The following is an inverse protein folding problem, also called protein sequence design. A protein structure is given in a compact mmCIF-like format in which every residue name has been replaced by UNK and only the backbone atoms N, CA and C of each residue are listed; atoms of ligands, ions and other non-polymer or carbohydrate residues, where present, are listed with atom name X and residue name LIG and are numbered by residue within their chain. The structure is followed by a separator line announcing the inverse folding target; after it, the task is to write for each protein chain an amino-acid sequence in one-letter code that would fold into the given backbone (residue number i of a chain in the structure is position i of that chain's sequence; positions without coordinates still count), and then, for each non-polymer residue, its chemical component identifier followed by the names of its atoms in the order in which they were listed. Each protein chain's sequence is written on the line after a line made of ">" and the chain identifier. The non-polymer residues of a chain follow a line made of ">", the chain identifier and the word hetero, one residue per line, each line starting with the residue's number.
data_IF_923371953191
#
_entry.id   IF_923371953191
#
_cell.length_a   1.000
_cell.length_b   1.000
_cell.length_c   1.000
_cell.angle_alpha   90.00
_cell.angle_beta   90.00
_cell.angle_gamma   90.00
#
_symmetry.space_group_name_H-M   'P 1'
#
loop_
_entity.id
_entity.type
_entity.pdbx_description
1 polymer ?
#
# COMPACT_ATOMS: atom_id res chain seq x y z
N UNK A 1 14.76 -8.74 6.19
CA UNK A 1 13.66 -7.76 6.49
C UNK A 1 13.06 -6.84 5.43
N UNK A 2 11.74 -7.15 5.53
CA UNK A 2 10.56 -6.75 4.50
C UNK A 2 9.97 -5.31 5.40
N UNK A 3 10.25 -4.32 4.80
CA UNK A 3 9.29 -3.21 4.94
C UNK A 3 8.26 -3.40 4.66
N UNK A 4 7.25 -2.64 5.48
CA UNK A 4 6.23 -1.93 4.87
C UNK A 4 5.87 -1.10 4.40
N UNK A 5 4.75 -1.01 3.21
CA UNK A 5 4.69 0.39 2.71
C UNK A 5 4.61 1.86 3.28
N UNK A 6 4.06 1.72 4.50
CA UNK A 6 4.59 3.11 5.26
C UNK A 6 5.56 3.18 4.93
N UNK A 7 6.39 2.03 5.66
CA UNK A 7 7.75 2.44 6.05
C UNK A 7 8.44 3.24 4.80
N UNK A 8 8.81 1.95 3.56
CA UNK A 8 8.81 2.21 2.36
C UNK A 8 9.04 3.82 2.05
N UNK A 9 7.88 3.91 1.76
CA UNK A 9 7.56 5.73 1.83
C UNK A 9 8.01 6.68 2.66
N UNK A 10 8.08 6.32 3.53
CA UNK A 10 8.91 7.63 4.52
C UNK A 10 10.40 7.47 4.18
N UNK A 11 10.85 6.27 3.60
CA UNK A 11 12.27 6.29 2.75
C UNK A 11 12.06 6.61 1.74
N UNK A 12 11.47 6.77 0.96
CA UNK A 12 11.21 7.66 -0.25
C UNK A 12 11.12 9.04 -0.15
N UNK A 13 10.28 9.58 0.39
CA UNK A 13 10.18 11.23 0.95
C UNK A 13 11.37 11.80 1.25
N UNK A 14 11.81 11.07 2.28
CA UNK A 14 13.42 11.20 2.97
C UNK A 14 14.41 11.54 1.73
N UNK A 15 14.37 10.68 0.89
CA UNK A 15 15.00 10.26 -0.23
C UNK A 15 15.09 11.49 -1.41
N UNK A 16 13.89 12.26 -1.39
CA UNK A 16 13.03 13.71 -1.86
C UNK A 16 12.18 12.93 -3.11
N UNK A 17 11.94 11.93 -3.40
CA UNK A 17 10.70 11.61 -4.19
C UNK A 17 9.32 11.85 -3.73
N UNK A 18 8.33 12.42 -4.12
CA UNK A 18 6.96 12.67 -3.64
C UNK A 18 6.37 11.48 -3.60
N UNK A 19 5.53 11.61 -2.61
CA UNK A 19 4.49 10.47 -1.73
C UNK A 19 3.56 10.99 -1.52
N UNK A 20 2.10 10.34 -1.69
CA UNK A 20 0.73 10.49 -1.61
C UNK A 20 1.08 10.77 0.27
N UNK A 21 0.23 12.31 0.34
CA UNK A 21 -0.08 12.38 1.91
C UNK A 21 -0.60 11.06 2.27
N UNK A 22 -0.13 11.28 3.31
CA UNK A 22 -0.88 9.72 4.44
C UNK A 22 -0.37 9.81 6.15
N UNK A 23 -1.39 9.23 6.64
CA UNK A 23 -1.74 9.04 7.79
C UNK A 23 -1.57 7.32 8.29
N UNK A 24 -0.39 7.18 9.34
CA UNK A 24 -0.84 5.64 9.89
C UNK A 24 -1.59 5.46 10.80
N UNK A 25 -2.66 4.53 10.40
CA UNK A 25 -4.17 3.91 11.36
C UNK A 25 -3.86 3.22 12.23
N UNK A 26 -3.63 3.28 13.56
CA UNK A 26 -3.46 2.15 14.23
C UNK A 26 -4.74 1.39 15.34
N UNK A 27 -5.77 2.10 14.93
CA UNK A 27 -7.16 1.68 15.50
C UNK A 27 -8.51 2.45 15.16
N UNK A 28 -9.61 1.99 15.21
CA UNK A 28 -10.58 2.15 14.61
C UNK A 28 -11.01 3.24 15.44
N UNK A 29 -10.65 4.08 15.99
CA UNK A 29 -11.13 5.18 16.86
C UNK A 29 -10.37 5.87 15.90
N UNK A 30 -9.17 6.03 15.56
CA UNK A 30 -8.91 7.00 15.04
C UNK A 30 -9.40 7.01 13.24
N UNK A 31 -10.52 8.43 13.14
CA UNK A 31 -11.28 8.21 12.25
C UNK A 31 -10.40 9.68 10.74
N UNK A 32 -9.78 9.18 9.71
CA UNK A 32 -9.08 10.00 8.94
C UNK A 32 -10.35 10.32 7.93
N UNK A 33 -10.47 11.74 7.62
CA UNK A 33 -11.37 12.24 6.73
C UNK A 33 -11.33 11.48 5.35
N UNK A 34 -12.27 11.40 4.72
CA UNK A 34 -12.30 10.93 3.44
C UNK A 34 -13.00 12.02 2.51
N UNK A 35 -12.62 11.90 0.98
CA UNK A 35 -12.23 10.46 0.82
C UNK A 35 -11.30 9.91 1.34
N UNK A 36 -10.73 8.63 1.05
CA UNK A 36 -9.29 8.03 1.24
C UNK A 36 -9.17 6.82 0.83
N UNK A 37 -7.82 6.46 0.66
CA UNK A 37 -7.52 5.02 0.41
C UNK A 37 -6.84 4.47 1.68
N UNK A 38 -7.51 3.45 2.23
CA UNK A 38 -7.08 2.27 3.33
C UNK A 38 -6.36 1.33 2.59
N UNK A 39 -4.95 1.01 2.96
CA UNK A 39 -4.44 -0.29 2.91
C UNK A 39 -3.68 -0.67 3.92
N UNK A 40 -4.08 -1.79 3.58
CA UNK A 40 -3.65 -3.05 4.82
C UNK A 40 -1.93 -3.18 4.61
N UNK A 41 -1.10 -2.48 6.33
CA UNK A 41 -0.17 -3.01 5.92
C UNK A 41 0.24 -4.69 6.42
N UNK A 42 0.80 -5.00 5.50
CA UNK A 42 1.08 -6.79 5.60
C UNK A 42 2.87 -6.99 5.10
N UNK A 43 3.22 -7.46 4.90
CA UNK A 43 4.45 -7.92 5.02
C UNK A 43 4.41 -8.72 3.49
N UNK A 44 3.53 -8.67 2.56
CA UNK A 44 3.28 -9.71 1.15
C UNK A 44 2.44 -8.52 0.34
N UNK A 45 2.20 -9.20 -1.34
CA UNK A 45 1.98 -8.27 -2.34
C UNK A 45 0.73 -9.02 -2.36
N UNK A 46 -0.54 -8.60 -3.15
CA UNK A 46 -1.73 -8.79 -3.87
C UNK A 46 -2.75 -8.29 -3.02
N UNK A 47 -2.56 -7.45 -1.89
CA UNK A 47 -3.56 -6.84 -0.85
C UNK A 47 -4.41 -6.57 -1.44
N UNK A 48 -4.62 -6.08 -2.78
CA UNK A 48 -5.81 -5.24 -3.56
C UNK A 48 -6.82 -6.73 -4.01
N UNK A 49 -6.19 -7.84 -4.30
CA UNK A 49 -6.86 -8.82 -4.54
C UNK A 49 -7.74 -9.58 -3.55
N UNK A 50 -6.63 -9.91 -2.12
CA UNK A 50 -7.35 -9.88 -1.18
C UNK A 50 -8.12 -9.06 0.03
N UNK A 51 -8.70 -8.05 -0.67
CA UNK A 51 -9.52 -6.64 -0.29
C UNK A 51 -8.75 -6.25 0.87
N UNK A 52 -7.61 -5.91 0.72
CA UNK A 52 -6.90 -5.48 1.55
C UNK A 52 -6.67 -3.86 1.54
N UNK A 53 -7.02 -3.24 0.06
CA UNK A 53 -6.84 -1.92 -0.29
C UNK A 53 -8.43 -1.21 -0.79
N UNK A 54 -8.92 -0.14 0.25
CA UNK A 54 -10.16 0.06 -0.49
C UNK A 54 -10.23 1.18 0.07
N UNK A 55 -11.04 1.98 -1.12
CA UNK A 55 -11.48 3.81 -1.56
C UNK A 55 -12.48 4.13 -0.82
N UNK A 56 -12.61 4.58 0.50
CA UNK A 56 -13.62 5.20 1.36
C UNK A 56 -14.32 6.53 0.60
N UNK A 57 -15.33 6.84 -0.02
CA UNK A 57 -15.87 7.93 -0.15
C UNK A 57 -17.14 8.43 0.53
N UNK A 58 -17.46 7.61 1.26
CA UNK A 58 -18.44 8.23 2.24
C UNK A 58 -17.80 8.44 3.71
N UNK A 59 -17.89 9.53 4.67
CA UNK A 59 -17.25 9.75 5.73
C UNK A 59 -17.94 8.53 7.04
N UNK A 60 -19.03 8.06 6.62
CA UNK A 60 -19.47 7.18 7.48
C UNK A 60 -19.31 5.87 7.13
N UNK A 61 -18.78 5.73 5.92
CA UNK A 61 -18.06 4.30 5.92
C UNK A 61 -16.52 3.96 6.29
N UNK A 62 -15.66 5.25 7.17
CA UNK A 62 -14.74 5.08 7.52
C UNK A 62 -14.83 4.15 8.33
N UNK A 63 -15.10 4.26 9.13
CA UNK A 63 -14.60 3.30 10.55
C UNK A 63 -15.41 2.22 10.59
N UNK A 64 -16.26 1.69 9.98
CA UNK A 64 -16.64 0.36 9.44
C UNK A 64 -15.62 -0.57 9.09
N UNK A 65 -14.88 0.14 7.60
CA UNK A 65 -13.85 -0.26 6.63
C UNK A 65 -12.80 -0.86 7.40
N UNK A 66 -12.05 0.30 8.39
CA UNK A 66 -11.07 -0.07 9.37
C UNK A 66 -11.34 -0.89 10.26
N UNK A 67 -12.55 -0.98 10.85
CA UNK A 67 -12.96 -2.40 11.62
C UNK A 67 -12.61 -3.95 10.88
N UNK A 68 -13.39 -4.05 9.74
CA UNK A 68 -13.05 -4.73 8.86
C UNK A 68 -11.75 -5.34 8.27
N UNK A 69 -11.38 -3.98 8.04
CA UNK A 69 -9.81 -4.46 7.39
C UNK A 69 -8.42 -4.59 8.54
N UNK A 70 -9.13 -4.30 9.79
CA UNK A 70 -7.85 -4.92 11.19
C UNK A 70 -8.71 -6.59 11.87
N UNK A 71 -9.92 -7.08 10.60
CA UNK A 71 -9.92 -8.33 11.27
C UNK A 71 -9.70 -9.26 9.93
N UNK A 72 -9.35 -8.67 8.52
CA UNK A 72 -9.02 -9.51 7.28
C UNK A 72 -7.91 -10.10 7.59
N UNK A 73 -7.74 -11.48 7.18
CA UNK A 73 -6.80 -12.29 6.79
C UNK A 73 -6.41 -11.92 5.30
N UNK A 74 -4.58 -11.48 5.31
CA UNK A 74 -4.22 -11.45 4.10
C UNK A 74 -3.22 -12.58 4.04
N UNK A 75 -3.49 -13.67 3.50
CA UNK A 75 -2.34 -14.76 3.44
C UNK A 75 -1.45 -14.86 4.43
N UNK A 76 -2.64 -15.32 5.42
CA UNK A 76 -1.85 -15.70 6.93
C UNK A 76 -1.31 -14.34 7.98
N UNK A 77 -1.78 -13.18 7.58
CA UNK A 77 -1.26 -11.93 8.24
C UNK A 77 -2.70 -11.43 8.32
N UNK A 78 -3.05 -10.58 9.47
CA UNK A 78 -3.97 -9.87 10.25
C UNK A 78 -3.19 -8.59 10.37
N UNK A 79 -3.69 -7.35 9.38
CA UNK A 79 -2.57 -6.21 9.84
C UNK A 79 -2.95 -5.30 11.07
N UNK A 80 -2.01 -5.29 11.97
CA UNK A 80 -2.03 -4.20 12.87
C UNK A 80 -1.98 -2.39 12.50
N UNK A 81 -1.73 -2.01 11.23
CA UNK A 81 -1.72 -0.97 10.84
C UNK A 81 -2.87 -0.86 9.83
N UNK A 82 -3.04 0.27 9.23
CA UNK A 82 -3.13 0.38 8.54
C UNK A 82 -2.92 2.10 7.53
N UNK A 83 -2.42 1.91 6.40
CA UNK A 83 -1.96 3.25 5.83
C UNK A 83 -3.39 3.93 4.97
N UNK A 84 -3.57 5.01 6.21
CA UNK A 84 -4.98 5.99 5.28
C UNK A 84 -4.12 7.00 3.99
N UNK A 85 -4.00 7.12 2.84
CA UNK A 85 -3.51 8.08 2.20
C UNK A 85 -4.76 8.84 1.14
N UNK A 86 -4.39 10.15 0.79
CA UNK A 86 -5.11 11.11 -0.40
C UNK A 86 -5.39 9.88 -1.55
N UNK A 87 -6.84 10.10 -1.90
CA UNK A 87 -7.26 9.38 -3.37
C UNK A 87 -6.48 10.49 -4.57
N UNK A 88 -5.55 9.79 -4.93
CA UNK A 88 -5.11 10.66 -6.18
C UNK A 88 -5.63 10.45 -7.79
N UNK A 89 -5.84 11.85 -8.64
CA UNK A 89 -6.34 11.99 -9.77
C UNK A 89 -5.34 10.97 -10.72
N UNK A 90 -5.24 9.70 -10.60
CA UNK A 90 -4.13 9.00 -11.58
C UNK A 90 -3.93 8.98 -12.89
N UNK A 91 -3.07 9.95 -13.43
CA UNK A 91 -3.22 9.99 -15.31
C UNK A 91 -2.68 8.41 -16.03
N UNK A 92 -1.69 8.10 -15.19
CA UNK A 92 -0.95 7.01 -15.90
C UNK A 92 0.12 6.11 -14.50
N UNK A 93 -0.05 4.72 -14.37
CA UNK A 93 0.92 4.37 -13.69
C UNK A 93 1.56 3.47 -14.14
N UNK A 94 2.86 3.40 -13.61
CA UNK A 94 4.20 2.63 -14.04
C UNK A 94 4.60 1.86 -12.80
N UNK A 95 5.00 1.15 -13.16
CA UNK A 95 6.19 0.04 -11.95
C UNK A 95 7.68 0.05 -12.37
N UNK A 96 7.96 0.01 -11.46
CA UNK A 96 9.90 -0.09 -11.12
C UNK A 96 10.16 -0.64 -10.17
N UNK A 97 11.36 -1.70 -10.03
CA UNK A 97 11.79 -2.63 -9.08
C UNK A 97 13.25 -3.00 -9.32
N UNK A 98 13.90 -3.14 -8.36
CA UNK A 98 15.09 -3.61 -7.94
C UNK A 98 15.51 -4.90 -7.45
N UNK A 99 15.80 -5.83 -7.95
CA UNK A 99 16.31 -7.20 -7.51
C UNK A 99 18.01 -7.52 -7.48
N UNK A 100 17.67 -7.89 -6.36
CA UNK A 100 19.38 -8.86 -6.34
C UNK A 100 19.26 -10.18 -7.36
N UNK A 101 19.87 -10.17 -7.91
CA UNK A 101 20.49 -11.64 -8.78
C UNK A 101 21.82 -12.04 -8.27
N UNK A 102 21.73 -13.16 -7.73
CA UNK A 102 22.64 -13.76 -7.03
C UNK A 102 23.67 -14.20 -7.61
N UNK A 103 22.80 -15.00 -8.75
CA UNK A 103 23.41 -15.90 -9.91
C UNK A 103 24.58 -15.04 -10.72
N UNK A 104 24.47 -13.90 -10.84
CA UNK A 104 24.90 -12.98 -11.42
C UNK A 104 25.47 -12.02 -10.87
N UNK A 105 25.37 -12.29 -9.82
CA UNK A 105 26.36 -11.17 -8.63
C UNK A 105 25.31 -9.33 -8.81
N UNK A 106 24.26 -9.01 -9.75
CA UNK A 106 24.08 -8.21 -10.20
C UNK A 106 23.03 -7.68 -9.44
N UNK A 107 22.59 -5.82 -9.84
CA UNK A 107 21.41 -5.88 -9.47
C UNK A 107 20.38 -5.56 -10.71
N UNK A 108 19.02 -6.41 -10.58
CA UNK A 108 18.16 -5.83 -11.79
C UNK A 108 17.64 -4.78 -11.72
N UNK A 109 17.30 -4.06 -12.71
CA UNK A 109 16.28 -2.73 -12.96
C UNK A 109 14.66 -3.34 -13.88
N UNK A 110 13.87 -4.05 -13.26
CA UNK A 110 12.66 -3.78 -13.93
C UNK A 110 11.96 -2.58 -13.99
N UNK A 111 11.22 -2.08 -14.95
CA UNK A 111 10.39 -1.34 -15.77
C UNK A 111 9.42 -1.23 -16.55
N UNK A 112 8.27 -1.27 -16.03
CA UNK A 112 7.17 -0.94 -16.80
C UNK A 112 6.31 0.05 -17.22
N UNK A 113 5.59 0.38 -18.45
CA UNK A 113 4.78 1.69 -18.54
C UNK A 113 4.05 1.70 -18.05
N UNK A 114 3.27 0.16 -17.87
CA UNK A 114 1.60 -0.11 -17.27
C UNK A 114 2.37 -1.04 -15.90
N UNK A 115 1.68 -0.40 -15.17
CA UNK A 115 1.56 -0.49 -13.66
C UNK A 115 0.40 -0.81 -13.08
N UNK A 116 0.16 -1.28 -11.73
CA UNK A 116 -1.37 -1.40 -11.10
C UNK A 116 -1.34 -2.34 -10.07
N UNK A 117 -2.72 -3.52 -10.11
CA UNK A 117 -2.52 -4.64 -8.87
C UNK A 117 -1.92 -5.36 -9.69
N UNK A 118 -2.22 -6.23 -10.50
CA UNK A 118 -1.75 -7.32 -11.81
C UNK A 118 -0.57 -6.96 -12.29
N UNK A 119 0.24 -6.42 -11.92
CA UNK A 119 1.86 -6.00 -11.92
C UNK A 119 2.62 -7.20 -11.72
N UNK A 120 2.59 -7.63 -10.84
CA UNK A 120 2.88 -8.46 -9.87
C UNK A 120 2.88 -10.64 -10.41
N UNK A 121 2.12 -10.98 -11.44
CA UNK A 121 2.04 -11.85 -11.98
C UNK A 121 2.70 -11.88 -13.38
N UNK A 122 3.35 -10.74 -13.80
CA UNK A 122 4.33 -10.51 -14.81
C UNK A 122 5.71 -10.56 -14.56
#
# INVERSE_FOLDING_TARGET
>A
MRLLEYQAKQCLAEAGVAVPQSTVVESATMAPTAPIVLKSQVPIGSRGKAGGVVIVREQSAVTPTIQRLFALDIGGYTPTKLLAEEVLSIAHECYISLTINREQSSIELLAHTSGGVDVEEH
#
